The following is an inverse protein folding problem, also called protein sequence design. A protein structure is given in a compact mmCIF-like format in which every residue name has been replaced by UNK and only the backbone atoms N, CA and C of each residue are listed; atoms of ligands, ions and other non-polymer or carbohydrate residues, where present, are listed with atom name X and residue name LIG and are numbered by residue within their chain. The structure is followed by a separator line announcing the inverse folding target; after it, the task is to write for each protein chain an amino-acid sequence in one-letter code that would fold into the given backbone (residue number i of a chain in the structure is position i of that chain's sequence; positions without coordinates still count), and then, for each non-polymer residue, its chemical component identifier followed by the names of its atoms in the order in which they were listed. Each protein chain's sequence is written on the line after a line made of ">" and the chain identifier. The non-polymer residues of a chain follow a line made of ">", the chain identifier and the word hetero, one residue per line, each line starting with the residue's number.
data_IF_382837101339
#
_entry.id   IF_382837101339
#
_cell.length_a   1.000
_cell.length_b   1.000
_cell.length_c   1.000
_cell.angle_alpha   90.00
_cell.angle_beta   90.00
_cell.angle_gamma   90.00
#
_symmetry.space_group_name_H-M   'P 1'
#
loop_
_entity.id
_entity.type
_entity.pdbx_description
1 polymer ?
#
# COMPACT_ATOMS: atom_id res chain seq x y z
N UNK A 1 5.18 8.79 -17.73
CA UNK A 1 3.89 8.16 -18.01
C UNK A 1 3.84 6.75 -17.43
N UNK A 2 4.36 6.62 -16.22
CA UNK A 2 4.37 5.34 -15.55
C UNK A 2 3.49 5.41 -14.29
N UNK A 3 2.63 4.43 -14.15
CA UNK A 3 1.73 4.38 -13.01
C UNK A 3 2.49 3.91 -11.77
N UNK A 4 2.60 4.81 -10.80
CA UNK A 4 3.30 4.50 -9.56
C UNK A 4 2.32 3.94 -8.52
N UNK A 5 2.52 2.69 -8.17
CA UNK A 5 1.66 2.03 -7.20
C UNK A 5 2.37 1.97 -5.85
N UNK A 6 1.56 1.89 -4.79
CA UNK A 6 2.09 1.82 -3.44
C UNK A 6 2.90 0.54 -3.28
N UNK A 7 4.05 0.68 -2.65
CA UNK A 7 4.93 -0.45 -2.42
C UNK A 7 5.39 -0.46 -0.96
N UNK A 8 5.14 -1.58 -0.30
CA UNK A 8 5.52 -1.72 1.10
C UNK A 8 6.97 -1.29 1.27
N UNK A 9 7.14 -0.12 1.87
CA UNK A 9 8.47 0.42 2.11
C UNK A 9 9.24 -0.51 3.06
N UNK A 10 8.48 -1.24 3.86
CA UNK A 10 9.06 -2.17 4.82
C UNK A 10 8.05 -3.24 5.20
N UNK A 11 8.53 -4.21 5.96
CA UNK A 11 7.68 -5.30 6.41
C UNK A 11 6.39 -4.73 7.01
N UNK A 12 5.28 -5.28 6.57
CA UNK A 12 3.98 -4.83 7.05
C UNK A 12 3.10 -6.05 7.35
N UNK A 13 2.96 -6.34 8.68
CA UNK A 13 2.16 -7.47 9.11
C UNK A 13 0.67 -7.16 8.99
N UNK A 14 -0.13 -8.19 9.23
CA UNK A 14 -1.58 -8.04 9.15
C UNK A 14 -2.06 -7.14 10.29
N UNK A 15 -3.01 -6.28 9.96
CA UNK A 15 -3.57 -5.36 10.94
C UNK A 15 -2.48 -4.37 11.38
N UNK A 16 -1.68 -3.96 10.41
CA UNK A 16 -0.60 -3.02 10.68
C UNK A 16 -0.96 -1.63 10.14
N UNK A 17 -1.20 -0.72 11.07
CA UNK A 17 -1.55 0.65 10.71
C UNK A 17 -0.51 1.20 9.74
N UNK A 18 -0.93 1.31 8.48
CA UNK A 18 -0.05 1.82 7.44
C UNK A 18 0.44 3.21 7.83
N UNK A 19 1.66 3.52 7.42
CA UNK A 19 2.25 4.82 7.70
C UNK A 19 3.10 5.29 6.53
N UNK A 20 3.38 6.59 6.52
CA UNK A 20 4.17 7.19 5.47
C UNK A 20 5.60 6.64 5.54
N UNK A 21 5.88 5.97 6.66
CA UNK A 21 7.21 5.40 6.86
C UNK A 21 7.16 3.91 6.54
N UNK A 22 5.98 3.45 6.16
CA UNK A 22 5.79 2.05 5.82
C UNK A 22 5.20 1.89 4.42
N UNK A 23 5.18 3.00 3.69
CA UNK A 23 4.65 3.00 2.34
C UNK A 23 5.50 3.87 1.42
N UNK A 24 5.43 3.57 0.13
CA UNK A 24 6.19 4.30 -0.86
C UNK A 24 5.61 4.07 -2.26
N UNK A 25 6.36 4.52 -3.26
CA UNK A 25 5.93 4.37 -4.64
C UNK A 25 7.04 3.71 -5.46
N UNK A 26 6.61 2.95 -6.47
CA UNK A 26 7.54 2.26 -7.33
C UNK A 26 6.79 1.51 -8.43
N UNK A 27 7.33 1.59 -9.64
CA UNK A 27 6.73 0.92 -10.78
C UNK A 27 6.90 -0.59 -10.63
N UNK A 28 5.82 -1.23 -10.22
CA UNK A 28 5.84 -2.68 -10.03
C UNK A 28 4.73 -3.31 -10.86
N UNK A 29 4.83 -4.62 -11.03
CA UNK A 29 3.84 -5.35 -11.81
C UNK A 29 3.51 -6.68 -11.12
N UNK A 30 2.19 -6.94 -10.97
CA UNK A 30 1.18 -6.00 -11.46
C UNK A 30 1.08 -4.79 -10.53
N UNK A 31 0.47 -3.73 -11.05
CA UNK A 31 0.30 -2.51 -10.29
C UNK A 31 -0.87 -2.65 -9.31
N UNK A 32 -0.76 -1.95 -8.20
CA UNK A 32 -1.80 -1.98 -7.19
C UNK A 32 -2.28 -0.57 -6.84
N UNK A 33 -2.61 -0.39 -5.57
CA UNK A 33 -3.09 0.90 -5.09
C UNK A 33 -2.21 2.00 -5.67
N UNK A 34 -2.88 3.12 -6.08
CA UNK A 34 -2.17 4.25 -6.65
C UNK A 34 -1.43 5.04 -5.57
N UNK A 35 -0.29 5.59 -5.96
CA UNK A 35 0.53 6.36 -5.05
C UNK A 35 -0.28 7.56 -4.53
N UNK A 36 -1.32 7.89 -5.29
CA UNK A 36 -2.18 9.01 -4.93
C UNK A 36 -3.03 8.64 -3.71
N UNK A 37 -2.90 7.39 -3.29
CA UNK A 37 -3.66 6.91 -2.14
C UNK A 37 -2.71 6.77 -0.94
N UNK A 38 -1.48 7.19 -1.15
CA UNK A 38 -0.47 7.11 -0.11
C UNK A 38 -1.01 7.77 1.16
N UNK A 39 -1.54 9.01 1.00
CA UNK A 39 -2.08 9.74 2.12
C UNK A 39 -3.45 9.18 2.52
N UNK A 40 -3.89 8.18 1.78
CA UNK A 40 -5.17 7.54 2.05
C UNK A 40 -4.97 6.27 2.87
N UNK A 41 -3.92 5.55 2.54
CA UNK A 41 -3.60 4.31 3.23
C UNK A 41 -3.11 4.64 4.65
N UNK A 42 -2.57 5.84 4.79
CA UNK A 42 -2.07 6.28 6.07
C UNK A 42 -3.18 6.20 7.12
N UNK A 43 -2.85 5.57 8.24
CA UNK A 43 -3.81 5.41 9.32
C UNK A 43 -4.63 4.14 9.10
N UNK A 44 -4.54 3.62 7.89
CA UNK A 44 -5.27 2.41 7.53
C UNK A 44 -4.36 1.18 7.62
N UNK A 45 -4.86 0.16 8.29
CA UNK A 45 -4.11 -1.07 8.45
C UNK A 45 -4.31 -1.98 7.23
N UNK A 46 -3.58 -3.08 7.22
CA UNK A 46 -3.66 -4.03 6.13
C UNK A 46 -4.47 -5.25 6.57
N UNK A 47 -5.09 -5.90 5.60
CA UNK A 47 -5.91 -7.07 5.88
C UNK A 47 -5.11 -8.32 5.51
N UNK A 48 -3.80 -8.22 5.62
CA UNK A 48 -2.92 -9.33 5.31
C UNK A 48 -1.46 -8.93 5.52
N UNK A 49 -0.65 -9.93 5.84
CA UNK A 49 0.76 -9.70 6.07
C UNK A 49 1.44 -9.34 4.75
N UNK A 50 1.67 -8.05 4.56
CA UNK A 50 2.31 -7.57 3.35
C UNK A 50 3.77 -7.24 3.64
N UNK A 51 4.67 -8.12 3.13
CA UNK A 51 6.10 -7.93 3.33
C UNK A 51 6.63 -6.81 2.45
N UNK A 52 7.79 -6.29 2.84
CA UNK A 52 8.43 -5.21 2.09
C UNK A 52 8.66 -5.62 0.64
N UNK A 53 8.47 -4.66 -0.26
CA UNK A 53 8.67 -4.90 -1.67
C UNK A 53 7.39 -5.45 -2.31
N UNK A 54 6.45 -5.83 -1.44
CA UNK A 54 5.19 -6.38 -1.92
C UNK A 54 4.22 -5.25 -2.27
N UNK A 55 3.89 -5.17 -3.55
CA UNK A 55 2.98 -4.16 -4.04
C UNK A 55 1.72 -4.12 -3.18
N UNK A 56 1.23 -2.91 -2.94
CA UNK A 56 0.03 -2.72 -2.14
C UNK A 56 -1.20 -2.78 -3.05
N UNK A 57 -2.19 -3.53 -2.60
CA UNK A 57 -3.42 -3.67 -3.36
C UNK A 57 -4.60 -3.07 -2.60
N UNK A 58 -5.67 -2.73 -3.38
CA UNK A 58 -6.86 -2.14 -2.80
C UNK A 58 -7.69 -3.20 -2.06
N UNK A 59 -7.30 -4.44 -2.25
CA UNK A 59 -7.99 -5.55 -1.62
C UNK A 59 -7.14 -6.10 -0.48
N UNK A 60 -6.11 -5.34 -0.14
CA UNK A 60 -5.21 -5.74 0.93
C UNK A 60 -5.17 -4.69 2.04
N UNK A 61 -6.08 -3.73 1.93
CA UNK A 61 -6.17 -2.66 2.91
C UNK A 61 -7.56 -2.67 3.54
N UNK A 62 -7.59 -2.55 4.86
CA UNK A 62 -8.84 -2.55 5.59
C UNK A 62 -9.35 -1.11 5.72
N UNK A 63 -10.61 -0.93 5.39
CA UNK A 63 -11.23 0.39 5.46
C UNK A 63 -10.83 1.25 4.25
N UNK A 64 -10.36 0.57 3.21
CA UNK A 64 -9.94 1.25 2.00
C UNK A 64 -11.11 1.40 1.02
N UNK A 65 -10.85 2.13 -0.05
CA UNK A 65 -11.87 2.35 -1.07
C UNK A 65 -11.46 3.55 -1.93
N UNK A 66 -12.06 3.60 -3.15
CA UNK A 66 -11.77 4.69 -4.07
C UNK A 66 -12.47 5.98 -3.64
N UNK A 67 -12.59 6.90 -4.57
CA UNK A 67 -13.23 8.18 -4.31
C UNK A 67 -14.36 8.40 -5.30
#
# INVERSE_FOLDING_TARGET
>A
MNQESVVAAQLIPINTALTLVMMTTRVVSPTGIPAEDIPRLISMQVNQVVPMGTTLMPDMVKGYAPA
#
